data_IF_387911303071
#
_entry.id   IF_387911303071
#
_cell.length_a   1.000
_cell.length_b   1.000
_cell.length_c   1.000
_cell.angle_alpha   90.00
_cell.angle_beta   90.00
_cell.angle_gamma   90.00
#
_symmetry.space_group_name_H-M   'P 1'
#
loop_
_entity.id
_entity.type
_entity.pdbx_description
1 polymer ?
#
# COMPACT_ATOMS: atom_id res chain seq x y z
N UNK A 1 10.24 -6.11 16.64
CA UNK A 1 10.77 -8.00 17.11
C UNK A 1 11.07 -8.51 15.95
N UNK A 2 11.46 -8.98 15.25
CA UNK A 2 12.39 -9.72 13.81
C UNK A 2 11.58 -11.21 13.97
N UNK A 3 10.71 -10.93 12.76
CA UNK A 3 9.81 -11.98 12.59
C UNK A 3 11.09 -13.34 12.43
N UNK A 4 10.74 -14.30 13.00
CA UNK A 4 11.12 -15.50 12.64
C UNK A 4 10.79 -15.81 11.20
N UNK A 5 11.53 -15.70 10.02
CA UNK A 5 11.29 -15.68 8.50
C UNK A 5 12.00 -16.97 8.48
N UNK A 6 10.98 -17.71 8.11
CA UNK A 6 11.75 -19.74 8.33
C UNK A 6 11.95 -19.55 6.40
N UNK A 7 12.98 -20.15 5.80
CA UNK A 7 12.93 -20.28 4.55
C UNK A 7 13.20 -21.16 4.63
N UNK A 8 12.42 -22.11 3.41
CA UNK A 8 12.16 -23.60 3.04
C UNK A 8 13.37 -24.25 2.15
N UNK A 9 14.54 -24.85 1.85
CA UNK A 9 15.40 -24.83 0.79
C UNK A 9 14.57 -25.51 0.31
N UNK A 10 15.27 -25.07 -1.35
CA UNK A 10 14.39 -26.18 -2.55
C UNK A 10 14.63 -28.24 -2.20
N UNK A 11 15.69 -27.95 -1.64
CA UNK A 11 16.33 -29.35 -1.87
C UNK A 11 15.35 -30.43 -0.58
N UNK A 12 14.40 -29.37 -0.03
CA UNK A 12 13.37 -30.22 1.12
C UNK A 12 12.00 -29.66 0.66
N UNK A 13 11.58 -28.77 -0.61
CA UNK A 13 10.60 -28.53 -0.89
C UNK A 13 10.59 -29.55 -2.35
N UNK A 14 11.13 -29.52 -2.55
CA UNK A 14 11.57 -30.67 -3.92
C UNK A 14 11.11 -29.77 -5.17
N UNK A 15 11.35 -28.32 -5.41
CA UNK A 15 10.95 -27.66 -6.16
C UNK A 15 11.26 -25.95 -6.02
N UNK A 16 10.68 -25.01 -5.94
CA UNK A 16 11.05 -23.65 -5.90
C UNK A 16 11.01 -23.40 -4.12
N UNK A 17 11.96 -22.23 -3.73
CA UNK A 17 12.53 -21.67 -2.25
C UNK A 17 11.32 -21.36 -1.71
N UNK A 18 11.10 -21.76 -0.65
CA UNK A 18 9.50 -21.23 0.00
C UNK A 18 9.70 -20.59 0.86
N UNK A 19 9.03 -19.12 1.54
CA UNK A 19 9.65 -18.35 2.84
C UNK A 19 8.66 -18.47 3.73
N UNK A 20 7.91 -19.00 4.47
CA UNK A 20 7.30 -19.09 5.94
C UNK A 20 7.10 -17.97 6.38
N UNK A 21 5.74 -16.95 6.31
CA UNK A 21 5.17 -15.98 7.15
C UNK A 21 4.38 -16.06 7.64
N UNK A 22 4.19 -15.72 9.18
CA UNK A 22 3.32 -15.94 10.20
C UNK A 22 1.78 -15.60 9.18
N UNK A 23 0.36 -16.53 9.49
CA UNK A 23 -0.69 -15.72 8.67
C UNK A 23 -1.29 -14.39 9.15
N UNK A 24 -0.77 -14.04 10.53
CA UNK A 24 -1.05 -12.91 10.46
C UNK A 24 -0.25 -11.56 10.32
N UNK A 25 0.68 -11.36 9.51
CA UNK A 25 1.96 -10.40 9.30
C UNK A 25 1.51 -10.72 7.97
N UNK A 26 0.56 -11.69 6.76
CA UNK A 26 0.68 -11.92 5.13
C UNK A 26 -0.88 -11.16 5.57
N UNK A 27 -1.65 -11.17 6.12
CA UNK A 27 -3.12 -10.85 6.31
C UNK A 27 -2.80 -8.88 6.77
N UNK A 28 -1.65 -8.23 7.61
CA UNK A 28 -1.78 -7.15 7.96
C UNK A 28 -0.99 -6.46 6.48
N UNK A 29 0.04 -7.27 5.93
CA UNK A 29 0.57 -6.97 4.65
C UNK A 29 -0.62 -6.61 3.35
N UNK A 30 -1.60 -7.53 3.46
CA UNK A 30 -2.78 -7.53 2.29
C UNK A 30 -3.15 -6.41 2.54
N UNK A 31 -3.68 -6.00 3.77
CA UNK A 31 -4.50 -4.84 4.12
C UNK A 31 -3.94 -3.83 3.80
N UNK A 32 -2.53 -3.58 3.98
CA UNK A 32 -1.66 -2.00 3.92
C UNK A 32 -1.39 -2.21 1.95
N UNK A 33 -1.38 -3.57 1.60
CA UNK A 33 -1.29 -3.23 -0.10
C UNK A 33 -2.86 -2.76 -0.43
N UNK A 34 -3.69 -3.03 -0.03
CA UNK A 34 -5.02 -2.09 -0.39
C UNK A 34 -4.79 -0.93 -0.22
N UNK A 35 -4.60 -0.38 0.91
CA UNK A 35 -4.55 1.00 1.41
C UNK A 35 -3.23 1.57 0.45
N UNK A 36 -2.59 1.18 0.04
CA UNK A 36 -1.41 1.76 -0.57
C UNK A 36 -1.49 2.11 -2.19
N UNK A 37 -2.42 0.80 -2.90
CA UNK A 37 -2.82 0.99 -3.95
C UNK A 37 -4.11 1.78 -4.00
N UNK A 38 -4.47 2.26 -3.15
CA UNK A 38 -6.14 3.58 -2.78
C UNK A 38 -5.29 4.48 -3.05
N UNK A 39 -4.19 4.94 -1.97
CA UNK A 39 -3.23 6.16 -2.38
C UNK A 39 -2.59 6.46 -3.39
N UNK A 40 -1.78 5.26 -4.21
CA UNK A 40 -1.41 5.70 -5.53
C UNK A 40 -2.52 6.14 -6.21
N UNK A 41 -3.56 5.02 -6.36
CA UNK A 41 -4.72 5.43 -7.32
C UNK A 41 -5.18 6.88 -7.29
N UNK A 42 -5.16 7.62 -6.01
CA UNK A 42 -5.81 8.94 -5.82
C UNK A 42 -4.44 10.06 -6.32
N UNK A 43 -3.39 9.71 -5.98
CA UNK A 43 -2.13 10.58 -6.80
C UNK A 43 -1.83 10.55 -8.21
N UNK A 44 -2.11 9.13 -8.40
CA UNK A 44 -1.78 9.22 -10.55
C UNK A 44 -3.27 9.89 -10.73
N UNK A 45 -4.80 9.48 -10.47
CA UNK A 45 -5.68 10.45 -10.55
C UNK A 45 -5.66 11.96 -10.62
N UNK A 46 -5.22 12.42 -9.46
CA UNK A 46 -4.68 14.04 -9.37
C UNK A 46 -3.43 14.69 -10.33
N UNK A 47 -2.47 13.36 -10.03
CA UNK A 47 -1.59 14.15 -11.45
C UNK A 47 -2.33 14.02 -13.14
N UNK A 48 -3.28 13.65 -13.40
CA UNK A 48 -3.72 13.52 -14.82
C UNK A 48 -4.70 14.65 -14.78
N UNK A 49 -5.86 14.87 -13.74
CA UNK A 49 -6.27 16.12 -13.71
C UNK A 49 -5.61 17.49 -13.22
N UNK A 50 -4.70 17.67 -13.04
CA UNK A 50 -3.41 18.46 -12.78
C UNK A 50 -3.30 18.76 -14.48
N UNK A 51 -2.53 17.52 -14.84
CA UNK A 51 -2.24 18.08 -16.26
C UNK A 51 -2.98 17.98 -17.39
N UNK A 52 -4.53 17.86 -17.15
CA UNK A 52 -5.40 18.76 -17.89
C UNK A 52 -6.41 19.84 -17.90
N UNK A 53 -5.63 20.19 -16.88
CA UNK A 53 -6.06 21.68 -16.32
C UNK A 53 -7.50 21.69 -15.81
N UNK A 54 -7.73 20.60 -15.45
CA UNK A 54 -9.46 20.24 -14.86
C UNK A 54 -9.51 20.47 -13.15
N UNK A 55 -8.37 21.11 -12.62
CA UNK A 55 -8.34 20.96 -11.20
C UNK A 55 -9.51 22.04 -10.46
N UNK A 56 -9.90 21.58 -9.75
CA UNK A 56 -10.76 22.90 -9.21
C UNK A 56 -10.09 23.44 -7.51
N UNK A 57 -9.60 24.49 -7.34
CA UNK A 57 -9.43 25.08 -6.42
C UNK A 57 -10.11 25.31 -5.44
N UNK A 58 -10.09 23.97 -4.46
CA UNK A 58 -10.90 24.26 -3.45
C UNK A 58 -10.44 25.23 -2.03
N UNK A 59 -10.95 25.97 -1.89
CA UNK A 59 -10.44 27.01 -0.92
C UNK A 59 -11.29 26.34 0.17
N UNK A 60 -10.73 25.99 1.28
CA UNK A 60 -11.51 26.43 2.56
C UNK A 60 -11.82 27.62 3.26
N UNK A 61 -12.73 28.00 3.28
CA UNK A 61 -13.52 29.42 4.35
C UNK A 61 -12.57 29.49 5.44
N UNK A 62 -11.83 31.24 5.10
CA UNK A 62 -11.03 30.99 6.31
C UNK A 62 -11.63 30.83 7.76
N UNK A 63 -11.80 30.58 8.48
CA UNK A 63 -12.25 30.05 10.10
C UNK A 63 -12.72 31.30 9.92
N UNK A 64 -13.98 31.43 10.21
CA UNK A 64 -14.58 32.76 11.37
C UNK A 64 -14.07 32.32 12.37
N UNK A 65 -13.26 33.01 12.77
CA UNK A 65 -12.79 33.38 14.46
C UNK A 65 -13.38 33.85 15.00
N UNK A 66 -13.79 33.99 16.01
CA UNK A 66 -14.98 34.06 17.29
C UNK A 66 -15.41 35.40 17.20
#
# INVERSE_FOLDING_TARGET
>A
MVSQIATIPKKVSGGEELVVVKRSDFELFQKWQVEINDALAKVQRGREEYRKKKTIVASSPPRLLR
#
